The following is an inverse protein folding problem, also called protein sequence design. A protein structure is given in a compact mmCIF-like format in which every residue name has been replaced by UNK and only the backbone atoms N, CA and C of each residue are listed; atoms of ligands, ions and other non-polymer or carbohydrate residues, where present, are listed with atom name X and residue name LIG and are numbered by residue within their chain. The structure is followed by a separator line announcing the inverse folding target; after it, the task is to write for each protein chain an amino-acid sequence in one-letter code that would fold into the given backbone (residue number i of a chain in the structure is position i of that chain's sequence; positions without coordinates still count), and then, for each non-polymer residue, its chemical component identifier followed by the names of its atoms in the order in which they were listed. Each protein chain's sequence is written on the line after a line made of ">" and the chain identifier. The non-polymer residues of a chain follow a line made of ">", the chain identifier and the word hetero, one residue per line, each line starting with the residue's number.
data_IF_795900371851
#
_entry.id   IF_795900371851
#
_cell.length_a   1.000
_cell.length_b   1.000
_cell.length_c   1.000
_cell.angle_alpha   90.00
_cell.angle_beta   90.00
_cell.angle_gamma   90.00
#
_symmetry.space_group_name_H-M   'P 1'
#
loop_
_entity.id
_entity.type
_entity.pdbx_description
1 polymer ?
#
# COMPACT_ATOMS: atom_id res chain seq x y z
N UNK A 1 -23.53 38.54 -10.64
CA UNK A 1 -23.15 37.58 -9.38
C UNK A 1 -21.94 36.48 -9.72
N UNK A 2 -21.09 37.64 -9.25
CA UNK A 2 -19.49 37.01 -9.35
C UNK A 2 -19.28 36.50 -7.98
N UNK A 3 -19.47 35.51 -7.40
CA UNK A 3 -19.02 34.47 -5.98
C UNK A 3 -17.36 34.70 -6.18
N UNK A 4 -17.34 35.38 -5.20
CA UNK A 4 -15.51 35.47 -5.03
C UNK A 4 -14.84 33.95 -5.01
N UNK A 5 -14.15 33.57 -5.59
CA UNK A 5 -13.67 32.56 -5.30
C UNK A 5 -12.27 32.74 -4.69
N UNK A 6 -12.55 32.63 -3.09
CA UNK A 6 -11.46 32.70 -2.10
C UNK A 6 -10.46 31.89 -2.31
N UNK A 7 -9.18 32.12 -3.80
CA UNK A 7 -7.87 31.38 -3.48
C UNK A 7 -7.75 31.19 -1.77
N UNK A 8 -7.48 29.60 -1.92
CA UNK A 8 -7.33 28.85 -0.39
C UNK A 8 -5.47 29.45 -0.40
N UNK A 9 -5.38 29.62 0.59
CA UNK A 9 -3.74 30.12 0.92
C UNK A 9 -3.41 29.25 0.84
N UNK A 10 -1.55 28.86 0.39
CA UNK A 10 -0.79 28.26 -0.45
C UNK A 10 -0.63 27.39 0.60
N UNK A 11 -0.25 27.70 1.52
CA UNK A 11 0.08 27.33 2.87
C UNK A 11 -0.69 26.28 3.47
N UNK A 12 -2.49 26.55 3.24
CA UNK A 12 -2.90 25.68 3.69
C UNK A 12 -2.80 24.13 2.52
N UNK A 13 -3.28 24.40 1.78
CA UNK A 13 -3.04 23.70 0.58
C UNK A 13 -1.52 22.82 0.94
N UNK A 14 -0.58 23.14 1.22
CA UNK A 14 1.13 22.45 1.49
C UNK A 14 0.50 21.60 2.93
N UNK A 15 -0.57 21.95 4.11
CA UNK A 15 -0.85 21.49 5.22
C UNK A 15 -1.58 19.94 4.97
N UNK A 16 -2.54 20.07 4.08
CA UNK A 16 -3.68 19.44 3.67
C UNK A 16 -2.90 18.14 3.21
N UNK A 17 -1.82 18.64 2.37
CA UNK A 17 -1.04 17.67 1.36
C UNK A 17 -0.49 17.20 2.26
N UNK A 18 0.51 17.48 2.77
CA UNK A 18 1.07 16.79 4.36
C UNK A 18 0.26 15.69 4.61
N UNK A 19 -0.72 16.15 5.63
CA UNK A 19 -1.80 15.45 6.11
C UNK A 19 -2.43 13.78 5.41
N UNK A 20 -2.65 14.37 4.19
CA UNK A 20 -2.64 13.32 2.76
C UNK A 20 -1.79 12.46 2.45
N UNK A 21 -0.61 12.95 2.33
CA UNK A 21 1.02 12.33 2.53
C UNK A 21 1.59 11.15 3.39
N UNK A 22 1.29 12.00 4.55
CA UNK A 22 1.21 11.18 5.77
C UNK A 22 0.07 10.01 6.11
N UNK A 23 -0.92 10.01 5.79
CA UNK A 23 -2.52 8.74 5.60
C UNK A 23 -1.58 8.05 4.41
N UNK A 24 -1.02 8.46 3.84
CA UNK A 24 -0.82 7.55 2.19
C UNK A 24 0.49 6.40 2.93
N UNK A 25 1.48 6.84 3.89
CA UNK A 25 2.71 6.17 4.39
C UNK A 25 1.81 5.77 5.29
N UNK A 26 1.00 5.74 5.87
CA UNK A 26 0.44 4.85 6.57
C UNK A 26 0.26 3.52 6.41
N UNK A 27 1.01 2.51 7.47
CA UNK A 27 1.17 0.45 7.43
C UNK A 27 -0.11 0.27 6.56
N UNK A 28 -1.41 0.82 6.89
CA UNK A 28 -2.73 0.12 6.28
C UNK A 28 -2.41 0.74 5.23
N UNK A 29 -2.64 1.47 4.52
CA UNK A 29 -2.57 1.59 2.86
C UNK A 29 -1.49 0.32 2.33
N UNK A 30 -0.40 0.15 2.54
CA UNK A 30 0.61 -0.57 2.36
C UNK A 30 -0.06 -2.03 2.27
N UNK A 31 -0.81 -2.77 3.27
CA UNK A 31 -1.32 -3.98 3.29
C UNK A 31 -2.48 -3.98 2.14
N UNK A 32 -3.52 -2.54 1.92
CA UNK A 32 -4.57 -2.85 0.98
C UNK A 32 -3.72 -3.14 -0.27
N UNK A 33 -2.81 -2.01 -0.21
CA UNK A 33 -2.04 -2.34 -2.04
C UNK A 33 -1.62 -3.74 -1.83
N UNK A 34 -0.85 -3.91 -1.42
CA UNK A 34 -0.57 -5.68 -1.67
C UNK A 34 -1.60 -6.46 -1.51
N UNK A 35 -3.04 -6.45 -1.19
CA UNK A 35 -3.54 -6.88 -1.56
C UNK A 35 -4.38 -6.86 -3.11
N UNK A 36 -4.64 -5.92 -3.49
CA UNK A 36 -4.73 -5.69 -4.80
C UNK A 36 -3.83 -6.15 -5.60
N UNK A 37 -2.31 -6.12 -5.42
CA UNK A 37 -1.01 -6.71 -6.10
C UNK A 37 -1.49 -8.66 -5.95
N UNK A 38 -2.01 -8.55 -5.28
CA UNK A 38 -1.93 -10.39 -4.87
C UNK A 38 -3.05 -10.74 -6.15
N UNK A 39 -3.98 -9.96 -5.89
CA UNK A 39 -5.43 -10.27 -6.49
C UNK A 39 -5.06 -9.97 -8.25
N UNK A 40 -4.40 -9.18 -8.45
CA UNK A 40 -3.91 -8.60 -10.01
C UNK A 40 -2.92 -10.28 -10.41
N UNK A 41 -2.15 -10.28 -9.88
CA UNK A 41 -0.62 -11.35 -9.84
C UNK A 41 -1.52 -12.77 -9.96
N UNK A 42 -2.38 -13.16 -9.29
CA UNK A 42 -3.18 -14.28 -9.35
C UNK A 42 -4.34 -13.89 -10.35
N UNK A 43 -4.98 -13.50 -10.69
CA UNK A 43 -5.91 -13.35 -12.34
C UNK A 43 -4.81 -13.34 -13.21
N UNK A 44 -3.23 -12.61 -13.28
CA UNK A 44 -2.57 -13.08 -14.30
C UNK A 44 -1.80 -14.51 -14.62
N UNK A 45 -1.73 -15.23 -13.33
CA UNK A 45 -1.28 -16.29 -13.14
C UNK A 45 -2.50 -17.49 -13.13
N UNK A 46 -3.70 -17.00 -13.47
CA UNK A 46 -5.33 -17.42 -13.16
C UNK A 46 -4.99 -18.43 -14.94
N UNK A 47 -4.73 -18.19 -16.12
CA UNK A 47 -4.47 -18.95 -17.06
C UNK A 47 -3.97 -19.81 -17.04
N UNK A 48 -2.93 -20.42 -16.06
CA UNK A 48 -2.82 -22.07 -15.88
C UNK A 48 -3.86 -22.72 -14.91
N UNK A 49 -4.79 -21.82 -14.17
CA UNK A 49 -5.62 -22.28 -13.00
C UNK A 49 -6.85 -22.49 -13.57
N UNK A 50 -6.30 -24.42 -13.75
CA UNK A 50 -7.75 -24.87 -14.06
C UNK A 50 -8.98 -24.81 -12.74
N UNK A 51 -8.78 -24.64 -11.54
CA UNK A 51 -9.92 -24.47 -10.96
C UNK A 51 -10.02 -23.61 -9.88
N UNK A 52 -10.93 -23.39 -9.38
CA UNK A 52 -11.41 -21.93 -8.23
C UNK A 52 -10.58 -22.22 -7.27
N UNK A 53 -10.32 -23.51 -6.64
CA UNK A 53 -9.50 -23.68 -5.33
C UNK A 53 -8.26 -23.55 -5.59
N UNK A 54 -7.88 -24.16 -6.68
CA UNK A 54 -5.63 -23.44 -6.55
C UNK A 54 -6.09 -21.83 -7.10
N UNK A 55 -6.85 -21.91 -7.71
CA UNK A 55 -6.96 -19.89 -7.39
C UNK A 55 -6.87 -19.30 -5.87
N UNK A 56 -7.25 -19.62 -4.93
CA UNK A 56 -7.49 -19.50 -3.58
C UNK A 56 -6.25 -19.49 -2.89
N UNK A 57 -6.00 -20.79 -3.27
CA UNK A 57 -4.45 -21.53 -2.55
C UNK A 57 -3.08 -20.69 -3.11
N UNK A 58 -3.52 -20.25 -4.61
CA UNK A 58 -1.92 -19.40 -4.87
C UNK A 58 -2.38 -18.43 -4.65
N UNK A 59 -3.33 -17.35 -4.32
CA UNK A 59 -3.58 -16.26 -3.89
C UNK A 59 -3.09 -16.32 -2.52
N UNK A 60 -3.72 -17.32 -1.49
CA UNK A 60 -3.17 -17.13 -0.13
C UNK A 60 -1.51 -17.08 0.45
N UNK A 61 -0.76 -17.79 -0.53
CA UNK A 61 0.37 -18.41 -1.00
C UNK A 61 1.47 -16.98 -0.95
N UNK A 62 0.79 -16.12 -2.28
CA UNK A 62 1.63 -15.20 -2.91
C UNK A 62 1.35 -13.74 -1.66
N UNK A 63 0.20 -13.74 -1.08
CA UNK A 63 -0.46 -12.55 -0.04
C UNK A 63 0.58 -13.36 1.24
N UNK A 64 0.45 -14.31 1.40
CA UNK A 64 1.38 -14.76 2.94
C UNK A 64 3.04 -14.30 2.49
N UNK A 65 3.51 -14.21 1.46
CA UNK A 65 4.80 -14.37 1.25
C UNK A 65 5.38 -13.02 1.47
N UNK A 66 4.44 -11.62 0.12
CA UNK A 66 4.52 -10.33 0.00
C UNK A 66 4.20 -9.83 1.07
N UNK A 67 3.55 -10.11 2.16
CA UNK A 67 3.29 -9.79 3.49
C UNK A 67 4.06 -10.45 4.39
N UNK A 68 5.53 -11.22 4.46
CA UNK A 68 6.37 -11.35 5.05
C UNK A 68 7.44 -10.76 4.84
N UNK A 69 7.39 -10.47 3.51
CA UNK A 69 8.59 -9.90 2.85
C UNK A 69 8.80 -7.86 3.41
N UNK A 70 7.67 -8.09 3.02
CA UNK A 70 6.89 -6.33 3.89
C UNK A 70 7.85 -6.60 5.11
N UNK A 71 7.08 -7.41 5.97
CA UNK A 71 7.40 -7.53 7.48
C UNK A 71 9.26 -7.88 7.87
N UNK A 72 9.54 -7.93 7.15
CA UNK A 72 11.19 -8.52 7.13
C UNK A 72 11.48 -6.88 6.62
N UNK A 73 11.05 -6.41 5.38
CA UNK A 73 11.94 -5.38 4.89
C UNK A 73 12.16 -4.52 6.10
N UNK A 74 10.65 -3.82 6.82
CA UNK A 74 10.50 -3.20 7.81
C UNK A 74 11.28 -3.41 8.64
N UNK A 75 11.48 -4.88 9.69
CA UNK A 75 11.77 -4.91 10.59
C UNK A 75 13.53 -4.63 10.34
N UNK A 76 14.34 -4.73 9.26
CA UNK A 76 15.67 -4.40 9.30
C UNK A 76 15.75 -2.87 8.93
N UNK A 77 14.33 -2.19 8.50
CA UNK A 77 14.47 -1.11 8.19
C UNK A 77 14.68 0.06 9.86
N UNK A 78 14.27 -0.45 10.01
CA UNK A 78 13.46 -0.15 11.99
C UNK A 78 14.84 -0.67 12.52
N UNK A 79 15.61 -2.08 12.56
CA UNK A 79 17.13 -1.79 13.05
C UNK A 79 18.08 -1.08 12.60
N UNK A 80 18.26 -0.67 11.18
CA UNK A 80 19.02 0.27 11.06
C UNK A 80 19.03 1.70 11.45
N UNK A 81 17.91 2.16 11.54
CA UNK A 81 17.44 3.80 12.28
C UNK A 81 17.56 3.49 13.59
N UNK A 82 17.41 2.19 14.52
CA UNK A 82 17.58 2.02 15.86
C UNK A 82 19.63 1.88 16.12
N UNK A 83 20.17 1.85 14.82
CA UNK A 83 21.80 1.69 14.88
C UNK A 83 22.46 2.90 14.89
N UNK A 84 21.71 4.28 14.84
CA UNK A 84 22.36 5.51 14.20
C UNK A 84 21.94 6.39 14.98
N UNK A 85 21.41 5.70 16.23
CA UNK A 85 21.39 6.65 17.76
C UNK A 85 22.80 6.21 19.13
#
# INVERSE_FOLDING_TARGET
>A
MRTTYKRPRIEQMHSDLNLVQESLIADKFIFFDLIWYSIIFTLLVSSPLQTVTVSIMTFAIIYATSSSAYLLISFFLKRKSSSIK
#
